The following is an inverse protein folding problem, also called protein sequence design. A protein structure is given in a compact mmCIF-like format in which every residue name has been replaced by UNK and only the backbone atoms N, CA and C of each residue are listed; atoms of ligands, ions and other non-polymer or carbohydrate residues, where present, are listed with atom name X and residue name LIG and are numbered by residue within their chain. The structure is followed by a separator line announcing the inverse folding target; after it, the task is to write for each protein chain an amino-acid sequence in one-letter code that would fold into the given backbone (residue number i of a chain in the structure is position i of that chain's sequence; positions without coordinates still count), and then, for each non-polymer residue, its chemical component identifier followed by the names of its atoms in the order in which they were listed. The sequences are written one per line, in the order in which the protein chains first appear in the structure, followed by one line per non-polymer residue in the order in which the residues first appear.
data_IF_593022423928
#
_entry.id   IF_593022423928
#
_cell.length_a   1.000
_cell.length_b   1.000
_cell.length_c   1.000
_cell.angle_alpha   90.00
_cell.angle_beta   90.00
_cell.angle_gamma   90.00
#
_symmetry.space_group_name_H-M   'P 1'
#
loop_
_entity.id
_entity.type
_entity.pdbx_description
1 polymer ?
#
# COMPACT_ATOMS: atom_id res chain seq x y z
N UNK A 1 -10.48 13.31 -4.13
CA UNK A 1 -9.49 13.52 -5.32
C UNK A 1 -8.45 14.63 -5.23
N UNK A 2 -6.77 14.84 -4.67
CA UNK A 2 -6.31 15.75 -4.18
C UNK A 2 -5.55 16.03 -5.40
N UNK A 3 -5.56 17.42 -6.34
CA UNK A 3 -4.72 17.96 -7.20
C UNK A 3 -3.48 17.11 -7.31
N UNK A 4 -2.79 16.69 -6.42
CA UNK A 4 -1.05 15.79 -6.14
C UNK A 4 -1.46 14.70 -6.93
N UNK A 5 -2.61 13.98 -6.48
CA UNK A 5 -2.86 12.76 -7.42
C UNK A 5 -3.42 12.96 -9.01
N UNK A 6 -3.82 13.90 -9.49
CA UNK A 6 -3.83 14.50 -10.54
C UNK A 6 -2.67 14.63 -11.38
N UNK A 7 -2.04 15.35 -11.30
CA UNK A 7 -0.21 15.44 -11.44
C UNK A 7 0.63 14.42 -11.60
N UNK A 8 0.26 13.50 -10.68
CA UNK A 8 0.81 12.00 -10.60
C UNK A 8 0.55 11.23 -11.93
N UNK A 9 -0.91 11.07 -12.31
CA UNK A 9 -1.54 10.80 -13.11
C UNK A 9 -0.91 11.23 -15.01
N UNK A 10 -0.51 12.70 -14.85
CA UNK A 10 -0.29 13.14 -15.94
C UNK A 10 1.13 12.92 -16.25
N UNK A 11 1.99 12.64 -15.08
CA UNK A 11 3.49 12.14 -15.16
C UNK A 11 3.56 10.78 -15.73
N UNK A 12 2.83 10.01 -15.60
CA UNK A 12 2.48 8.29 -15.55
C UNK A 12 2.47 8.05 -17.16
N UNK A 13 2.58 8.91 -18.02
CA UNK A 13 2.66 8.52 -19.60
C UNK A 13 4.12 8.77 -20.03
N UNK A 14 5.30 8.97 -18.98
CA UNK A 14 6.45 8.71 -19.62
C UNK A 14 7.38 7.49 -18.51
N UNK A 15 6.60 6.87 -17.85
CA UNK A 15 7.80 5.88 -16.60
C UNK A 15 6.80 5.27 -15.74
N UNK A 16 6.31 3.59 -16.40
CA UNK A 16 4.97 3.05 -15.58
C UNK A 16 6.08 2.86 -14.28
N UNK A 17 7.69 2.25 -14.41
CA UNK A 17 8.16 1.56 -13.41
C UNK A 17 8.08 2.38 -12.11
N UNK A 18 8.47 3.70 -12.25
CA UNK A 18 9.06 4.44 -11.00
C UNK A 18 7.30 5.35 -10.27
N UNK A 19 5.86 5.17 -10.91
CA UNK A 19 4.99 5.12 -10.46
C UNK A 19 4.56 3.87 -9.13
N UNK A 20 4.69 2.59 -10.38
CA UNK A 20 4.61 1.45 -9.07
C UNK A 20 5.91 1.22 -7.94
N UNK A 21 6.95 2.19 -7.83
CA UNK A 21 7.76 2.14 -6.56
C UNK A 21 7.10 3.21 -5.74
N UNK A 22 6.55 4.03 -6.56
CA UNK A 22 6.10 5.09 -4.99
C UNK A 22 4.68 4.58 -4.76
N UNK A 23 3.63 4.10 -5.52
CA UNK A 23 2.99 3.19 -5.11
C UNK A 23 2.63 2.34 -4.12
N UNK A 24 4.35 1.42 -4.22
CA UNK A 24 4.65 0.36 -3.56
C UNK A 24 5.01 1.08 -1.83
N UNK A 25 5.25 2.23 -2.17
CA UNK A 25 5.97 3.01 -1.06
C UNK A 25 4.92 3.32 -0.09
N UNK A 26 3.56 4.19 -0.63
CA UNK A 26 2.67 5.34 0.18
C UNK A 26 1.97 3.94 0.37
N UNK A 27 1.26 2.49 -0.23
CA UNK A 27 0.69 1.85 0.38
C UNK A 27 1.65 0.99 1.46
N UNK A 28 2.57 0.81 1.43
CA UNK A 28 3.51 0.11 2.53
C UNK A 28 3.21 0.86 3.80
N UNK A 29 3.34 2.33 3.94
CA UNK A 29 3.25 3.38 4.86
C UNK A 29 2.03 2.99 5.38
N UNK A 30 1.08 3.26 4.72
CA UNK A 30 -0.17 4.03 5.22
C UNK A 30 -0.19 2.35 5.45
N UNK A 31 -0.27 1.38 5.24
CA UNK A 31 -0.76 -0.34 6.01
C UNK A 31 -0.43 -0.45 7.01
N UNK A 32 1.73 0.12 7.40
CA UNK A 32 1.86 -0.19 8.57
C UNK A 32 1.98 0.74 9.63
N UNK A 33 0.95 2.37 9.16
CA UNK A 33 0.63 2.73 9.81
C UNK A 33 -0.37 2.11 10.57
N UNK A 34 -1.52 2.13 9.30
CA UNK A 34 -2.82 1.49 10.07
C UNK A 34 -2.49 0.16 10.99
N UNK A 35 -1.59 -0.68 10.67
CA UNK A 35 -1.35 -2.36 11.73
C UNK A 35 -0.82 -1.66 12.76
N UNK A 36 0.21 -0.41 13.19
CA UNK A 36 1.11 0.02 14.34
C UNK A 36 -0.36 0.77 15.34
N UNK A 37 -1.38 1.36 14.75
CA UNK A 37 -2.16 2.15 15.51
C UNK A 37 -3.10 1.39 15.78
N UNK A 38 -3.89 0.62 15.05
CA UNK A 38 -5.05 0.27 15.47
C UNK A 38 -4.88 -1.74 15.96
N UNK A 39 -3.94 -2.11 15.70
CA UNK A 39 -3.72 -3.71 15.70
C UNK A 39 -2.41 -3.70 16.42
N UNK A 40 -1.51 -3.11 16.42
CA UNK A 40 -0.14 -2.64 17.66
C UNK A 40 0.47 -4.14 17.14
N UNK A 41 1.22 -4.83 18.16
CA UNK A 41 1.87 -5.97 18.06
C UNK A 41 1.03 -7.40 18.18
N UNK A 42 -0.23 -7.15 17.96
CA UNK A 42 -1.17 -8.26 17.99
C UNK A 42 -0.88 -8.73 17.01
N UNK A 43 -1.07 -10.20 16.84
CA UNK A 43 -1.31 -10.92 15.82
C UNK A 43 -2.55 -10.88 15.26
N UNK A 44 -2.48 -10.57 14.00
CA UNK A 44 -3.88 -10.41 13.46
C UNK A 44 -3.66 -10.97 11.73
N UNK A 45 -5.13 -11.60 11.25
CA UNK A 45 -5.02 -11.48 9.57
C UNK A 45 -4.56 -10.38 8.64
N UNK A 46 -3.66 -10.48 7.70
CA UNK A 46 -3.72 -10.17 6.77
C UNK A 46 -5.04 -8.85 6.24
N UNK A 47 -5.75 -10.06 6.03
CA UNK A 47 -7.11 -9.89 5.11
C UNK A 47 -8.11 -8.64 5.79
N UNK A 48 -7.77 -8.52 7.48
CA UNK A 48 -8.52 -7.87 8.33
C UNK A 48 -7.68 -6.16 8.21
N UNK A 49 -6.95 -5.95 8.11
CA UNK A 49 -6.01 -5.02 8.03
C UNK A 49 -6.42 -4.61 6.88
N UNK A 50 -6.11 -4.91 5.63
CA UNK A 50 -6.22 -4.78 4.19
C UNK A 50 -7.58 -4.02 3.79
N UNK A 51 -8.90 -5.00 4.41
CA UNK A 51 -10.02 -4.93 4.11
C UNK A 51 -10.56 -3.25 4.95
N UNK A 52 -9.88 -3.03 6.24
CA UNK A 52 -10.11 -1.84 7.09
C UNK A 52 -8.95 -0.40 6.33
N UNK A 53 -7.85 -0.86 6.01
CA UNK A 53 -7.48 -0.03 4.96
C UNK A 53 -7.73 0.50 3.74
N UNK A 54 -8.39 -0.26 2.85
CA UNK A 54 -8.91 0.37 1.50
C UNK A 54 -10.23 0.44 2.25
N UNK A 55 -10.97 0.42 3.09
CA UNK A 55 -12.24 0.98 3.65
C UNK A 55 -12.41 2.89 3.26
N UNK A 56 -11.77 3.68 3.32
CA UNK A 56 -11.17 4.79 3.12
C UNK A 56 -10.64 5.08 1.70
N UNK A 57 -11.58 5.80 0.70
CA UNK A 57 -11.46 5.67 -0.78
C UNK A 57 -10.39 6.28 -1.09
N UNK A 58 -9.55 6.74 -0.32
CA UNK A 58 -8.43 7.29 -0.65
C UNK A 58 -6.90 6.81 -1.23
N UNK A 59 -7.19 5.69 -0.54
CA UNK A 59 -5.81 4.42 -0.09
C UNK A 59 -5.79 4.11 -1.76
N UNK A 60 -4.48 3.65 -1.71
CA UNK A 60 -3.67 2.76 -2.92
C UNK A 60 -4.51 1.48 -2.78
N UNK A 61 -4.56 0.87 -4.11
CA UNK A 61 -5.19 -0.54 -3.69
C UNK A 61 -3.86 -1.20 -4.31
N UNK A 62 -3.70 -2.56 -3.69
CA UNK A 62 -2.34 -3.20 -3.57
C UNK A 62 -2.41 -4.20 -5.43
N UNK A 63 -3.34 -4.00 -6.14
CA UNK A 63 -2.83 -4.29 -7.61
C UNK A 63 -2.05 -2.96 -8.29
N UNK A 64 -2.36 -1.81 -7.33
CA UNK A 64 -1.65 -0.68 -7.95
C UNK A 64 -0.06 -0.71 -7.55
N UNK A 65 0.33 -2.05 -7.13
CA UNK A 65 1.68 -1.73 -6.63
C UNK A 65 2.55 -3.13 -6.66
N UNK A 66 4.12 -3.26 -6.75
CA UNK A 66 4.56 -4.38 -6.93
C UNK A 66 4.59 -6.06 -6.63
N UNK A 67 3.64 -6.05 -5.67
CA UNK A 67 3.07 -6.72 -5.18
C UNK A 67 1.62 -7.14 -5.77
N UNK A 68 2.03 -8.50 -6.01
CA UNK A 68 0.47 -9.21 -6.98
C UNK A 68 -0.40 -9.74 -5.76
N UNK A 69 -0.23 -10.16 -4.94
CA UNK A 69 -1.05 -10.61 -3.51
C UNK A 69 -0.78 -10.02 -2.10
N UNK A 70 -1.54 -10.07 -1.31
CA UNK A 70 -1.49 -9.72 -0.27
C UNK A 70 -0.76 -10.44 0.99
N UNK A 71 -0.68 -11.59 0.55
CA UNK A 71 0.30 -12.90 0.60
C UNK A 71 1.72 -12.39 0.33
N UNK A 72 2.28 -11.89 -1.03
CA UNK A 72 3.43 -11.64 -1.60
C UNK A 72 3.84 -10.24 -1.20
N UNK A 73 2.99 -9.07 -0.63
CA UNK A 73 3.24 -8.20 0.50
C UNK A 73 3.68 -8.66 1.61
N UNK A 74 3.10 -9.38 2.12
CA UNK A 74 2.91 -10.19 3.40
C UNK A 74 4.62 -10.56 4.20
N UNK A 75 4.73 -11.42 2.85
CA UNK A 75 6.30 -12.38 2.90
C UNK A 75 7.21 -11.40 2.66
N UNK A 76 7.03 -10.35 1.80
CA UNK A 76 8.24 -9.14 1.36
C UNK A 76 8.26 -8.32 3.04
N UNK A 77 7.28 -7.95 3.81
CA UNK A 77 7.21 -7.33 4.68
C UNK A 77 8.45 -7.94 6.30
N UNK A 78 7.66 -9.68 6.20
CA UNK A 78 8.46 -10.55 6.60
C UNK A 78 10.02 -10.98 6.61
N UNK A 79 10.57 -10.59 5.18
CA UNK A 79 11.80 -10.28 4.89
C UNK A 79 12.45 -9.10 5.44
N UNK A 80 11.78 -7.81 5.37
CA UNK A 80 12.27 -6.81 5.50
C UNK A 80 12.39 -6.51 7.19
N UNK A 81 12.00 -7.55 8.19
CA UNK A 81 11.65 -7.77 9.36
C UNK A 81 10.47 -6.58 10.14
N UNK A 82 9.57 -6.38 9.21
CA UNK A 82 8.93 -5.00 9.05
C UNK A 82 7.32 -5.92 9.99
#
# INVERSE_FOLDING_TARGET
MSESHQRQLLLASENPQQFMDYFSEEFRNDFLELLRRRFGTKRVHNNIVYNEYISHREHIHMNATQWETLTDFTKWLGREGL
#
